data_IF_424575817355
#
_entry.id   IF_424575817355
#
_cell.length_a   1.000
_cell.length_b   1.000
_cell.length_c   1.000
_cell.angle_alpha   90.00
_cell.angle_beta   90.00
_cell.angle_gamma   90.00
#
_symmetry.space_group_name_H-M   'P 1'
#
loop_
_entity.id
_entity.type
_entity.pdbx_description
1 polymer ?
#
# COMPACT_ATOMS: atom_id res chain seq x y z
N UNK A 1 12.46 -19.69 -20.29
CA UNK A 1 11.54 -18.42 -19.70
C UNK A 1 12.52 -18.08 -18.19
N UNK A 2 12.70 -16.75 -18.33
CA UNK A 2 13.50 -16.09 -16.90
C UNK A 2 12.87 -15.93 -16.04
N UNK A 3 11.50 -16.44 -14.93
CA UNK A 3 10.86 -16.01 -13.95
C UNK A 3 11.70 -15.37 -12.88
N UNK A 4 12.32 -13.86 -13.06
CA UNK A 4 12.68 -13.39 -12.44
C UNK A 4 12.13 -12.47 -10.99
N UNK A 5 10.69 -13.28 -10.80
CA UNK A 5 9.86 -13.09 -10.12
C UNK A 5 10.25 -12.88 -8.32
N UNK A 6 10.32 -11.29 -8.11
CA UNK A 6 10.86 -11.23 -6.85
C UNK A 6 9.85 -12.03 -5.89
N UNK A 7 10.41 -12.25 -5.04
CA UNK A 7 9.22 -13.12 -3.72
C UNK A 7 8.75 -11.86 -3.16
N UNK A 8 7.43 -12.27 -3.34
CA UNK A 8 6.53 -10.99 -2.66
C UNK A 8 6.50 -11.55 -0.88
N UNK A 9 6.03 -10.95 -0.04
CA UNK A 9 6.41 -11.05 1.41
C UNK A 9 5.43 -10.85 1.80
N UNK A 10 4.16 -11.39 2.75
CA UNK A 10 3.19 -10.71 3.14
C UNK A 10 3.28 -10.28 4.63
N UNK A 11 2.35 -8.78 4.56
CA UNK A 11 2.32 -8.43 5.93
C UNK A 11 1.10 -8.44 6.18
N UNK A 12 0.80 -8.52 7.47
CA UNK A 12 -0.54 -8.77 8.70
C UNK A 12 -0.84 -7.98 9.57
N UNK A 13 -1.75 -7.13 9.77
CA UNK A 13 -1.79 -6.36 10.72
C UNK A 13 -3.58 -6.87 11.36
N UNK A 14 -3.44 -6.95 12.71
CA UNK A 14 -4.81 -7.22 13.37
C UNK A 14 -5.31 -5.99 13.68
N UNK A 15 -6.72 -5.88 13.17
CA UNK A 15 -7.78 -4.91 12.78
C UNK A 15 -9.19 -5.44 13.75
N UNK A 16 -9.98 -4.87 14.43
CA UNK A 16 -11.68 -5.10 14.36
C UNK A 16 -12.00 -5.68 13.30
N UNK A 17 -12.99 -6.46 13.73
CA UNK A 17 -14.01 -6.92 12.23
C UNK A 17 -14.96 -5.12 11.90
N UNK A 18 -15.26 -4.19 12.25
CA UNK A 18 -15.60 -3.11 12.08
C UNK A 18 -14.67 -2.16 11.73
N UNK A 19 -13.40 -2.36 11.80
CA UNK A 19 -12.05 -1.43 10.69
C UNK A 19 -12.28 -2.16 9.52
N UNK A 20 -12.02 -3.55 9.26
CA UNK A 20 -11.90 -5.15 8.22
C UNK A 20 -12.95 -4.57 6.95
N UNK A 21 -14.33 -4.10 7.79
CA UNK A 21 -15.48 -3.99 6.71
C UNK A 21 -15.78 -2.58 6.32
N UNK A 22 -15.29 -1.77 7.33
CA UNK A 22 -15.50 -0.03 6.26
C UNK A 22 -14.30 -0.02 5.53
N UNK A 23 -12.66 -0.63 5.55
CA UNK A 23 -11.86 -0.55 4.57
C UNK A 23 -12.64 -1.12 3.51
N UNK A 24 -12.89 -2.62 3.46
CA UNK A 24 -13.32 -3.16 2.26
C UNK A 24 -14.50 -2.51 1.23
N UNK A 25 -15.10 -1.88 2.49
CA UNK A 25 -16.81 -0.75 1.52
C UNK A 25 -16.01 0.23 1.19
N UNK A 26 -14.90 0.97 1.73
CA UNK A 26 -14.48 1.85 1.02
C UNK A 26 -13.18 1.54 -0.30
N UNK A 27 -12.67 0.42 -0.16
CA UNK A 27 -12.29 0.04 -1.65
C UNK A 27 -13.57 -0.26 -2.36
N UNK A 28 -14.50 -1.54 -2.19
CA UNK A 28 -15.44 -1.70 -2.98
C UNK A 28 -16.10 -0.12 -4.15
N UNK A 29 -16.35 0.97 -2.98
CA UNK A 29 -16.77 1.93 -3.80
C UNK A 29 -15.84 2.95 -4.77
N UNK A 30 -14.89 2.28 -4.95
CA UNK A 30 -13.59 3.19 -5.91
C UNK A 30 -13.32 1.68 -6.95
N UNK A 31 -14.43 0.80 -6.66
CA UNK A 31 -13.48 -0.87 -7.59
C UNK A 31 -12.02 -1.15 -7.45
N UNK A 32 -11.48 -0.49 -6.20
CA UNK A 32 -9.88 -0.68 -5.71
C UNK A 32 -9.95 -2.37 -5.57
N UNK A 33 -8.40 -2.66 -5.12
CA UNK A 33 -8.36 -3.93 -4.37
C UNK A 33 -7.69 -3.90 -3.01
N UNK A 34 -8.59 -4.42 -1.87
CA UNK A 34 -7.65 -3.79 -0.70
C UNK A 34 -6.48 -4.11 -0.77
N UNK A 35 -5.88 -4.63 -1.51
CA UNK A 35 -4.14 -4.89 -1.02
C UNK A 35 -3.08 -4.01 -1.96
N UNK A 36 -4.01 -3.57 -2.98
CA UNK A 36 -3.38 -2.51 -3.98
C UNK A 36 -3.74 -1.25 -2.96
N UNK A 37 -4.98 -0.74 -2.10
CA UNK A 37 -4.96 0.42 -1.54
C UNK A 37 -4.10 0.35 -0.59
N UNK A 38 -3.84 -0.71 0.04
CA UNK A 38 -3.35 -0.54 1.34
C UNK A 38 -1.60 -0.60 1.12
N UNK A 39 -1.34 -1.21 0.42
CA UNK A 39 -0.06 -1.19 -0.21
C UNK A 39 0.44 0.43 -1.05
N UNK A 40 -0.47 1.03 -1.63
CA UNK A 40 -0.45 2.66 -1.56
C UNK A 40 -0.78 3.76 -0.18
N UNK A 41 -1.11 2.88 1.00
CA UNK A 41 -1.32 4.05 1.56
C UNK A 41 0.01 3.71 2.39
N UNK A 42 0.17 2.88 2.69
CA UNK A 42 1.58 1.87 3.37
C UNK A 42 3.29 3.16 2.55
N UNK A 43 2.81 3.14 1.37
CA UNK A 43 4.16 3.55 0.52
C UNK A 43 4.29 4.92 0.62
N UNK A 44 2.55 5.61 0.12
CA UNK A 44 2.82 7.15 0.99
C UNK A 44 3.06 7.76 2.28
N UNK A 45 2.97 6.71 3.31
CA UNK A 45 3.17 7.29 4.82
C UNK A 45 4.44 7.19 4.60
N UNK A 46 5.29 6.03 4.29
CA UNK A 46 6.60 5.56 4.10
C UNK A 46 7.58 6.99 3.90
N UNK A 47 7.12 7.06 2.45
CA UNK A 47 7.43 8.36 1.55
C UNK A 47 7.55 9.62 2.57
N UNK A 48 6.17 10.50 2.53
CA UNK A 48 6.65 11.10 3.95
C UNK A 48 7.61 11.21 4.96
N UNK A 49 7.33 10.41 5.92
CA UNK A 49 8.91 9.84 6.72
C UNK A 49 10.34 9.77 6.12
N UNK A 50 10.19 10.04 4.47
CA UNK A 50 11.14 9.78 4.40
C UNK A 50 12.37 8.98 4.03
N UNK A 51 11.44 7.33 4.55
CA UNK A 51 11.71 6.16 4.15
C UNK A 51 12.19 4.99 3.27
N UNK A 52 11.44 5.81 1.96
CA UNK A 52 11.44 5.74 0.76
C UNK A 52 12.85 6.19 -0.16
N UNK A 53 13.66 5.81 -1.13
CA UNK A 53 14.43 6.09 -1.87
C UNK A 53 13.94 7.83 -2.38
N UNK A 54 14.91 8.62 -2.94
CA UNK A 54 14.06 9.85 -3.28
C UNK A 54 13.51 10.13 -5.02
N UNK A 55 13.68 8.98 -5.63
CA UNK A 55 13.08 8.36 -7.05
C UNK A 55 12.02 7.65 -6.55
N UNK A 56 11.56 7.14 -5.77
CA UNK A 56 10.49 6.52 -5.15
C UNK A 56 9.39 7.87 -4.37
N UNK A 57 9.91 8.64 -3.73
CA UNK A 57 9.31 9.51 -3.26
C UNK A 57 8.44 10.61 -4.33
N UNK A 58 9.61 10.77 -5.29
CA UNK A 58 8.71 11.58 -6.16
C UNK A 58 8.03 10.75 -7.24
N UNK A 59 8.14 9.55 -7.56
CA UNK A 59 7.28 9.27 -8.44
C UNK A 59 6.13 9.16 -7.70
N UNK A 60 5.19 9.09 -6.25
CA UNK A 60 4.30 8.84 -5.63
C UNK A 60 3.89 10.76 -5.05
N UNK A 61 4.31 11.56 -5.86
CA UNK A 61 3.98 12.88 -5.78
C UNK A 61 4.55 13.57 -4.11
N UNK A 62 5.57 12.47 -3.53
CA UNK A 62 5.86 13.61 -2.06
C UNK A 62 6.89 14.25 -2.38
N UNK A 63 6.58 15.34 -2.10
CA UNK A 63 8.10 16.53 -2.03
C UNK A 63 8.72 16.36 -0.34
N UNK A 64 10.31 16.46 -0.65
CA UNK A 64 10.69 16.40 0.45
C UNK A 64 10.23 17.95 1.79
#
# INVERSE_FOLDING_TARGET
MNNNLKPFKTIGAKITENEAEIFKKFCAARGENVSSVLRRLILTDLAVHGLLPEERRKALGVQP
#
